data_IF_154354970676
#
_entry.id   IF_154354970676
#
_cell.length_a   1.000
_cell.length_b   1.000
_cell.length_c   1.000
_cell.angle_alpha   90.00
_cell.angle_beta   90.00
_cell.angle_gamma   90.00
#
_symmetry.space_group_name_H-M   'P 1'
#
loop_
_entity.id
_entity.type
_entity.pdbx_description
1 polymer ?
#
# COMPACT_ATOMS: atom_id res chain seq x y z
N UNK A 1 23.01 -20.51 -5.63
CA UNK A 1 22.20 -19.71 -5.13
C UNK A 1 21.63 -20.35 -3.68
N UNK A 2 22.20 -20.13 -2.49
CA UNK A 2 21.67 -20.93 -1.48
C UNK A 2 20.59 -19.93 -0.62
N UNK A 3 19.45 -20.69 -0.76
CA UNK A 3 18.83 -20.08 0.26
C UNK A 3 18.59 -20.65 1.25
N UNK A 4 19.64 -19.24 2.52
CA UNK A 4 19.09 -19.58 3.69
C UNK A 4 18.23 -20.27 4.30
N UNK A 5 18.11 -21.28 5.21
CA UNK A 5 17.37 -21.89 5.58
C UNK A 5 17.50 -21.95 7.12
N UNK A 6 17.55 -20.47 7.77
CA UNK A 6 17.98 -20.15 9.11
C UNK A 6 17.08 -19.39 10.07
N UNK A 7 15.30 -19.41 9.90
CA UNK A 7 14.23 -18.66 10.14
C UNK A 7 13.22 -20.07 11.25
N UNK A 8 13.74 -21.15 10.99
CA UNK A 8 12.87 -21.56 11.52
C UNK A 8 13.25 -22.25 13.30
N UNK A 9 13.86 -21.55 14.09
CA UNK A 9 13.71 -21.40 15.02
C UNK A 9 11.98 -21.76 15.62
N UNK A 10 11.85 -22.95 16.60
CA UNK A 10 10.51 -22.96 17.06
C UNK A 10 10.32 -21.71 18.17
N UNK A 11 9.46 -20.51 17.91
CA UNK A 11 8.91 -19.91 18.70
C UNK A 11 7.80 -20.53 19.16
N UNK A 12 7.78 -21.23 20.23
CA UNK A 12 6.85 -21.69 20.71
C UNK A 12 5.68 -20.57 20.65
N UNK A 13 4.99 -20.10 20.16
CA UNK A 13 3.86 -18.74 20.31
C UNK A 13 2.89 -19.77 21.50
N UNK A 14 3.05 -18.43 22.52
CA UNK A 14 2.62 -19.31 23.85
C UNK A 14 1.03 -18.04 23.75
N UNK A 15 -0.11 -19.10 23.23
CA UNK A 15 -1.36 -18.94 22.76
C UNK A 15 -2.55 -18.22 23.92
N UNK A 16 -1.43 -18.10 24.98
CA UNK A 16 -2.07 -17.32 26.31
C UNK A 16 -1.99 -16.15 26.07
N UNK A 17 -0.68 -15.16 25.37
CA UNK A 17 -0.76 -14.07 25.26
C UNK A 17 -0.96 -13.08 24.60
N UNK A 18 -1.69 -13.62 23.64
CA UNK A 18 -2.65 -13.13 22.50
C UNK A 18 -3.08 -11.92 23.28
N UNK A 19 -2.97 -10.86 22.71
CA UNK A 19 -3.74 -9.62 22.95
C UNK A 19 -4.58 -9.42 22.42
N UNK A 20 -4.22 -9.30 20.78
CA UNK A 20 -5.13 -8.58 19.63
C UNK A 20 -5.16 -9.88 18.58
N UNK A 21 -5.66 -9.87 17.70
CA UNK A 21 -5.25 -11.02 16.42
C UNK A 21 -6.72 -9.99 15.08
N UNK A 22 -6.23 -9.48 14.13
CA UNK A 22 -7.01 -9.50 13.30
C UNK A 22 -6.12 -9.95 11.50
N UNK A 23 -6.79 -9.91 10.54
CA UNK A 23 -6.48 -10.54 9.05
C UNK A 23 -5.10 -10.15 8.51
N UNK A 24 -4.48 -8.85 9.18
CA UNK A 24 -3.24 -8.30 8.61
C UNK A 24 -2.14 -8.65 9.76
N UNK A 25 -2.44 -9.36 11.10
CA UNK A 25 -1.34 -9.71 11.88
C UNK A 25 -1.88 -10.07 13.60
N UNK A 26 -1.40 -10.57 14.25
CA UNK A 26 -1.57 -10.46 15.87
C UNK A 26 -0.49 -9.97 16.89
N UNK A 27 -0.48 -9.33 17.90
CA UNK A 27 -0.23 -8.80 18.96
C UNK A 27 -0.10 -9.98 19.79
N UNK A 28 1.29 -10.53 20.61
CA UNK A 28 1.51 -11.76 21.12
C UNK A 28 2.54 -11.32 22.03
N UNK A 29 2.15 -11.14 23.82
CA UNK A 29 3.35 -10.62 24.26
C UNK A 29 3.45 -9.79 23.66
N UNK A 30 5.13 -9.20 23.56
CA UNK A 30 6.25 -8.26 23.23
C UNK A 30 5.93 -8.36 21.65
N UNK A 31 5.69 -9.11 20.93
CA UNK A 31 5.82 -9.44 19.67
C UNK A 31 4.61 -8.85 18.65
N UNK A 32 4.83 -8.56 17.38
CA UNK A 32 3.98 -8.12 16.43
C UNK A 32 4.49 -9.45 15.66
N UNK A 33 3.44 -9.91 15.25
CA UNK A 33 2.99 -11.14 14.30
C UNK A 33 2.86 -10.34 13.03
N UNK A 34 2.72 -10.41 11.41
CA UNK A 34 2.45 -10.32 10.45
C UNK A 34 2.05 -10.90 10.10
N UNK A 35 0.97 -11.69 9.09
CA UNK A 35 0.65 -12.63 7.97
C UNK A 35 1.25 -12.34 6.93
N UNK A 36 1.28 -11.50 6.01
CA UNK A 36 1.94 -11.22 4.57
C UNK A 36 2.59 -10.41 4.87
N UNK A 37 3.62 -10.41 3.63
CA UNK A 37 3.87 -11.14 2.71
C UNK A 37 4.36 -12.12 3.27
N UNK A 38 4.93 -12.38 3.82
CA UNK A 38 5.52 -13.59 4.52
C UNK A 38 5.43 -13.20 6.46
N UNK A 39 5.20 -14.69 7.29
CA UNK A 39 5.18 -14.58 8.22
C UNK A 39 6.17 -13.79 9.10
N UNK A 40 6.14 -12.63 9.65
CA UNK A 40 7.22 -11.78 10.32
C UNK A 40 6.73 -11.08 11.60
N UNK A 41 7.86 -11.96 12.36
CA UNK A 41 7.86 -12.05 13.87
C UNK A 41 9.11 -11.00 14.31
N UNK A 42 8.56 -9.69 14.83
CA UNK A 42 9.08 -8.69 15.30
C UNK A 42 8.69 -8.09 16.90
N UNK A 43 10.17 -8.22 17.30
CA UNK A 43 9.79 -7.30 18.33
C UNK A 43 9.40 -6.12 18.58
N UNK A 44 8.26 -5.53 19.11
CA UNK A 44 7.48 -4.28 19.55
C UNK A 44 8.96 -3.19 20.06
N UNK A 45 9.58 -3.63 20.86
CA UNK A 45 10.40 -3.25 21.59
C UNK A 45 11.67 -2.31 20.23
N UNK A 46 12.28 -3.04 19.08
CA UNK A 46 12.61 -2.68 18.02
C UNK A 46 11.84 -2.00 16.87
N UNK A 47 10.60 -1.55 17.23
CA UNK A 47 9.83 -0.91 16.12
C UNK A 47 9.57 0.83 17.04
N UNK A 48 10.12 1.15 16.17
CA UNK A 48 10.46 3.11 16.61
C UNK A 48 9.08 3.61 15.94
N UNK A 49 8.58 3.31 15.19
CA UNK A 49 7.14 3.96 14.43
C UNK A 49 6.40 2.92 13.36
N UNK A 50 5.13 2.42 13.60
CA UNK A 50 4.45 2.24 12.65
C UNK A 50 3.08 3.22 12.08
N UNK A 51 2.78 2.95 10.60
CA UNK A 51 2.11 4.17 9.50
C UNK A 51 1.45 3.10 8.45
N UNK A 52 0.32 3.71 8.27
CA UNK A 52 -0.11 3.70 7.00
C UNK A 52 -0.44 5.08 6.00
N UNK A 53 0.05 4.66 4.81
CA UNK A 53 0.08 5.62 4.16
C UNK A 53 -0.75 5.00 2.62
N UNK A 54 -1.41 5.62 1.79
CA UNK A 54 -2.40 5.81 0.79
C UNK A 54 -1.41 6.12 -0.12
N UNK A 55 -0.43 5.04 -1.07
CA UNK A 55 -0.10 5.56 -2.68
C UNK A 55 -0.93 5.44 -3.81
N UNK A 56 -1.34 6.52 -4.25
CA UNK A 56 -2.17 6.58 -5.56
C UNK A 56 -1.32 6.06 -6.85
N UNK A 57 -1.83 5.67 -7.47
CA UNK A 57 -1.28 5.28 -8.58
C UNK A 57 -1.57 5.84 -9.70
N UNK A 58 -0.54 6.93 -10.89
CA UNK A 58 -1.18 7.72 -11.82
C UNK A 58 -0.90 7.39 -12.94
N UNK A 59 -0.15 6.04 -13.04
CA UNK A 59 0.26 5.50 -14.59
C UNK A 59 -0.20 5.41 -15.14
N UNK A 60 -1.63 4.70 -14.86
CA UNK A 60 -2.47 4.64 -16.05
C UNK A 60 -3.48 6.19 -16.73
N UNK A 61 -3.20 6.66 -15.50
CA UNK A 61 -4.30 7.72 -15.73
C UNK A 61 -3.43 8.60 -16.83
N UNK A 62 -1.90 8.91 -16.49
CA UNK A 62 -1.06 9.81 -17.26
C UNK A 62 -1.14 8.86 -18.38
N UNK A 63 -0.93 7.66 -18.80
CA UNK A 63 -0.88 6.69 -19.91
C UNK A 63 -1.77 7.22 -20.82
N UNK A 64 -3.28 7.19 -20.07
CA UNK A 64 -4.23 7.49 -21.18
C UNK A 64 -4.22 9.28 -21.60
N UNK A 65 -4.02 10.00 -20.48
CA UNK A 65 -4.23 11.83 -20.76
C UNK A 65 -2.80 11.71 -21.96
N UNK A 66 -1.75 11.26 -21.68
CA UNK A 66 -1.01 10.77 -22.91
C UNK A 66 -1.33 10.72 -24.25
N UNK A 67 -2.28 9.51 -24.43
CA UNK A 67 -2.83 8.48 -25.23
C UNK A 67 -4.15 9.67 -26.40
N UNK A 68 -4.33 10.42 -25.31
CA UNK A 68 -5.46 11.45 -25.77
C UNK A 68 -4.95 12.83 -26.63
N UNK A 69 -3.76 13.41 -26.24
CA UNK A 69 -2.99 14.51 -26.60
C UNK A 69 -2.73 14.41 -27.99
N UNK A 70 -2.09 13.45 -28.69
CA UNK A 70 -1.98 13.27 -30.28
C UNK A 70 -3.83 13.68 -31.21
N UNK A 71 -4.93 13.17 -30.32
CA UNK A 71 -5.82 13.35 -31.19
C UNK A 71 -6.29 14.64 -31.13
N UNK A 72 -6.28 15.41 -29.75
CA UNK A 72 -6.12 16.96 -29.96
C UNK A 72 -5.48 17.69 -30.98
N UNK A 73 -4.25 16.89 -31.46
CA UNK A 73 -3.15 17.70 -31.80
C UNK A 73 -3.48 17.07 -33.49
N UNK A 74 -3.48 16.51 -33.99
CA UNK A 74 -4.45 16.47 -35.56
C UNK A 74 -5.90 17.32 -35.56
N UNK A 75 -6.46 17.31 -34.98
CA UNK A 75 -7.81 18.13 -33.81
C UNK A 75 -7.34 19.49 -34.96
N UNK A 76 -6.30 20.15 -34.28
CA UNK A 76 -5.69 21.56 -34.35
C UNK A 76 -4.81 22.18 -35.30
N UNK A 77 -4.24 20.94 -36.00
CA UNK A 77 -3.15 21.15 -37.17
C UNK A 77 -3.70 20.52 -38.60
N UNK A 78 -4.48 19.46 -38.77
CA UNK A 78 -5.08 19.08 -39.95
C UNK A 78 -6.42 19.59 -40.46
N UNK A 79 -7.04 19.78 -41.37
CA UNK A 79 -8.10 20.13 -42.15
C UNK A 79 -9.23 19.01 -42.06
N UNK A 80 -9.35 18.68 -40.96
CA UNK A 80 -10.52 17.55 -40.72
C UNK A 80 -12.15 18.10 -41.13
N UNK A 81 -12.38 16.89 -41.94
CA UNK A 81 -14.29 17.03 -42.19
C UNK A 81 -14.89 17.27 -40.41
N UNK A 82 -15.99 17.82 -40.80
CA UNK A 82 -16.88 17.65 -39.66
C UNK A 82 -16.90 16.60 -38.73
N UNK A 83 -17.18 15.54 -39.74
CA UNK A 83 -17.27 14.36 -38.96
C UNK A 83 -16.15 13.69 -38.55
N UNK A 84 -15.47 13.74 -39.26
CA UNK A 84 -14.15 13.36 -38.66
C UNK A 84 -13.51 13.96 -37.28
N UNK A 85 -13.85 14.94 -36.82
CA UNK A 85 -13.65 15.97 -35.97
C UNK A 85 -14.50 15.83 -34.64
N UNK A 86 -15.85 15.13 -35.15
CA UNK A 86 -16.72 14.42 -34.43
C UNK A 86 -16.19 13.48 -33.67
N UNK A 87 -15.86 12.38 -34.59
CA UNK A 87 -15.09 10.93 -33.87
C UNK A 87 -14.05 11.23 -33.28
N UNK A 88 -13.07 12.06 -33.73
CA UNK A 88 -11.76 12.06 -32.79
C UNK A 88 -12.07 13.40 -31.44
N UNK A 89 -13.01 13.71 -31.54
CA UNK A 89 -13.72 14.42 -30.22
C UNK A 89 -14.06 13.31 -29.66
N UNK A 90 -14.95 12.51 -30.16
CA UNK A 90 -15.63 10.73 -28.87
C UNK A 90 -14.31 10.31 -28.50
N UNK A 91 -13.18 10.03 -29.12
CA UNK A 91 -12.35 8.94 -28.83
C UNK A 91 -11.38 9.84 -28.12
N UNK A 92 -11.05 10.99 -28.27
CA UNK A 92 -10.28 11.57 -27.13
C UNK A 92 -10.83 11.64 -26.30
N UNK A 93 -12.20 11.98 -25.65
CA UNK A 93 -12.82 12.22 -24.93
C UNK A 93 -13.36 10.59 -24.15
N UNK A 94 -13.20 9.35 -24.29
CA UNK A 94 -13.33 8.22 -24.29
C UNK A 94 -11.98 8.10 -23.50
N UNK A 95 -10.54 8.50 -24.02
CA UNK A 95 -9.36 8.12 -23.26
C UNK A 95 -9.09 9.00 -22.03
N UNK A 96 -9.78 10.28 -22.14
CA UNK A 96 -9.50 11.20 -21.11
C UNK A 96 -10.51 11.71 -20.02
N UNK A 97 -11.44 10.99 -20.47
CA UNK A 97 -12.81 10.44 -19.16
C UNK A 97 -12.13 9.81 -17.99
N UNK A 98 -11.87 8.29 -18.23
CA UNK A 98 -10.92 7.43 -17.27
C UNK A 98 -9.75 7.98 -17.19
N UNK A 99 -8.97 9.16 -17.62
CA UNK A 99 -7.87 9.49 -17.02
C UNK A 99 -7.86 10.32 -15.76
N UNK A 100 -8.99 10.72 -15.89
CA UNK A 100 -9.47 11.59 -14.55
C UNK A 100 -10.30 10.35 -13.59
N UNK A 101 -11.20 9.67 -14.20
CA UNK A 101 -11.68 9.25 -13.23
C UNK A 101 -11.16 7.81 -12.48
N UNK A 102 -10.82 7.10 -13.12
CA UNK A 102 -10.08 6.33 -12.81
C UNK A 102 -8.94 6.35 -11.49
N UNK A 103 -9.06 5.53 -10.05
CA UNK A 103 -8.37 6.03 -8.86
C UNK A 103 -8.16 4.38 -8.45
N UNK A 104 -6.62 4.47 -9.06
CA UNK A 104 -5.99 2.62 -8.82
C UNK A 104 -5.38 3.51 -7.32
N UNK A 105 -6.02 2.94 -6.25
CA UNK A 105 -5.38 3.10 -4.45
C UNK A 105 -4.80 2.16 -4.13
N UNK A 106 -3.15 2.08 -3.72
CA UNK A 106 -3.01 0.95 -3.06
C UNK A 106 -2.46 1.45 -1.40
N UNK A 107 -2.60 0.41 -0.22
CA UNK A 107 -2.47 0.98 0.88
C UNK A 107 -1.47 0.52 1.60
N UNK A 108 0.09 1.01 2.14
CA UNK A 108 0.74 0.36 2.14
C UNK A 108 0.90 0.46 4.00
N UNK A 109 1.91 -0.43 4.71
CA UNK A 109 2.19 -0.09 5.85
C UNK A 109 3.50 -0.07 6.35
N UNK A 110 4.21 1.16 7.09
CA UNK A 110 5.53 1.25 6.45
C UNK A 110 5.94 1.29 8.72
N UNK A 111 6.93 0.02 8.70
CA UNK A 111 7.12 -0.12 9.86
C UNK A 111 8.38 0.06 10.18
N UNK A 112 8.91 1.36 11.06
CA UNK A 112 10.03 1.86 10.96
C UNK A 112 11.37 1.32 12.35
N UNK A 113 11.72 0.45 12.15
CA UNK A 113 12.88 0.12 13.02
C UNK A 113 14.27 0.75 13.69
N UNK A 114 14.05 0.92 15.33
CA UNK A 114 15.49 1.41 15.61
C UNK A 114 16.39 1.52 14.80
N UNK A 115 16.68 0.31 14.03
CA UNK A 115 18.33 0.36 12.75
C UNK A 115 18.34 1.03 12.20
N UNK A 116 17.10 1.95 12.12
CA UNK A 116 17.38 2.52 10.44
C UNK A 116 16.50 1.75 9.13
N UNK A 117 15.98 0.60 9.39
CA UNK A 117 15.09 -0.75 8.49
C UNK A 117 13.93 -0.30 8.42
N UNK A 118 13.57 -0.34 7.44
CA UNK A 118 11.78 -0.22 6.94
C UNK A 118 11.42 -0.97 6.39
N UNK A 119 10.28 -1.71 6.99
CA UNK A 119 9.43 -3.11 6.90
C UNK A 119 8.26 -2.35 5.85
N UNK A 120 8.52 -2.40 4.46
CA UNK A 120 6.69 -2.72 3.67
C UNK A 120 6.08 -3.24 3.37
N UNK A 121 4.77 -3.12 3.97
CA UNK A 121 3.84 -4.51 3.55
C UNK A 121 2.83 -3.30 2.79
N UNK A 122 2.62 -4.11 1.67
CA UNK A 122 0.98 -4.05 0.72
C UNK A 122 -0.24 -4.49 1.72
N UNK A 123 -1.14 -3.69 1.79
CA UNK A 123 -2.13 -3.73 2.38
C UNK A 123 -3.54 -3.88 1.45
N UNK A 124 -4.12 -5.17 1.32
CA UNK A 124 -5.41 -4.69 0.60
C UNK A 124 -6.11 -3.70 0.99
N UNK A 125 -7.52 -3.05 0.63
CA UNK A 125 -8.33 -2.18 1.00
C UNK A 125 -9.22 -2.21 1.73
N UNK A 126 -9.38 -3.69 1.90
CA UNK A 126 -10.56 -4.43 2.16
C UNK A 126 -9.84 -4.52 4.24
N UNK A 127 -8.11 -5.09 4.11
CA UNK A 127 -7.77 -5.17 5.47
C UNK A 127 -7.24 -3.96 5.84
N UNK A 128 -7.77 -2.73 5.37
CA UNK A 128 -7.29 -0.89 5.82
C UNK A 128 -7.63 -0.83 7.00
N UNK A 129 -8.76 -0.99 7.52
CA UNK A 129 -9.04 -0.67 9.00
C UNK A 129 -8.25 -1.72 10.25
N UNK A 130 -8.10 -2.72 9.52
CA UNK A 130 -7.61 -3.74 10.73
C UNK A 130 -6.17 -3.46 10.70
N UNK A 131 -5.45 -3.26 9.16
CA UNK A 131 -4.09 -2.55 9.42
C UNK A 131 -4.17 -1.33 10.86
N UNK A 132 -5.29 -0.44 10.21
CA UNK A 132 -5.01 0.50 11.29
C UNK A 132 -5.10 0.54 12.98
N UNK A 133 -5.90 -0.60 13.33
CA UNK A 133 -5.78 -1.42 14.00
C UNK A 133 -4.82 -1.65 15.22
N UNK A 134 -3.92 -2.13 14.53
CA UNK A 134 -2.42 -2.81 14.71
C UNK A 134 -1.77 -1.92 14.93
N UNK A 135 -1.73 -0.74 13.53
CA UNK A 135 -1.13 0.24 13.89
C UNK A 135 -0.76 1.56 15.01
N UNK A 136 -2.66 1.45 15.49
CA UNK A 136 -2.75 2.08 16.74
C UNK A 136 -2.08 1.42 17.90
N UNK A 137 -2.34 -0.08 18.48
CA UNK A 137 -1.83 -0.47 19.37
C UNK A 137 -0.45 -0.52 19.17
N UNK A 138 0.07 -1.00 18.59
CA UNK A 138 1.69 -1.20 18.15
C UNK A 138 2.29 0.44 18.75
N UNK A 139 1.50 1.76 18.17
CA UNK A 139 2.33 2.95 18.35
C UNK A 139 2.30 3.47 20.01
N UNK A 140 0.41 2.93 20.60
CA UNK A 140 0.33 3.31 21.73
C UNK A 140 1.18 2.68 22.80
N UNK A 141 1.57 1.20 22.46
CA UNK A 141 2.44 0.63 22.86
C UNK A 141 4.32 1.28 23.32
N UNK A 142 4.55 1.54 22.01
CA UNK A 142 5.52 2.64 22.09
C UNK A 142 5.54 3.50 22.54
N UNK A 143 4.66 4.39 23.17
CA UNK A 143 4.30 5.38 23.77
C UNK A 143 4.77 5.26 25.33
N UNK A 144 4.19 3.68 26.01
CA UNK A 144 4.03 4.05 27.03
C UNK A 144 5.10 3.08 27.68
N UNK A 145 6.48 2.56 26.57
CA UNK A 145 7.61 2.31 27.17
C UNK A 145 8.61 3.05 27.28
N UNK A 146 8.18 4.55 26.32
CA UNK A 146 9.33 5.63 26.56
C UNK A 146 9.06 6.33 27.47
N UNK A 147 7.65 6.67 28.37
CA UNK A 147 7.37 7.33 29.71
C UNK A 147 8.05 6.67 30.78
N UNK A 148 8.19 4.98 30.84
CA UNK A 148 9.25 4.16 31.86
C UNK A 148 11.08 4.93 31.64
#
# INVERSE_FOLDING_TARGET
>A
MEVNANLTKDHKVDISKIQYINSIGAIIGDNLLLYSPSRLLLDIDSIRKAQIYKKRNFFYNVFLFVCSTPLFYILATHRVTRLEAILICVLAGVLLVPAFTIKNTKYKMLINRQNAQFIEIDIDRQSKEDAKGIVRLVNRRIRQQKKQ
#
